data_IF_267430080381
#
_entry.id   IF_267430080381
#
_cell.length_a   1.000
_cell.length_b   1.000
_cell.length_c   1.000
_cell.angle_alpha   90.00
_cell.angle_beta   90.00
_cell.angle_gamma   90.00
#
_symmetry.space_group_name_H-M   'P 1'
#
loop_
_entity.id
_entity.type
_entity.pdbx_description
1 polymer ?
#
# COMPACT_ATOMS: atom_id res chain seq x y z
N UNK A 1 -5.87 6.47 -2.97
CA UNK A 1 -6.70 6.82 -1.51
C UNK A 1 -6.62 5.48 -0.71
N UNK A 2 -6.41 5.87 0.79
CA UNK A 2 -6.44 4.73 1.52
C UNK A 2 -7.92 4.58 2.48
N UNK A 3 -8.21 3.47 3.04
CA UNK A 3 -9.54 3.75 3.72
C UNK A 3 -9.29 2.38 5.08
N UNK A 4 -9.95 2.72 5.70
CA UNK A 4 -10.12 1.70 7.11
C UNK A 4 -11.40 1.77 7.61
N UNK A 5 -11.89 0.92 7.43
CA UNK A 5 -13.63 0.75 8.32
C UNK A 5 -13.59 -0.58 9.55
N UNK A 6 -14.12 0.02 10.90
CA UNK A 6 -13.67 -0.57 11.61
C UNK A 6 -15.63 -1.80 11.54
N UNK A 7 -16.68 -1.72 10.98
CA UNK A 7 -17.40 -2.03 10.72
C UNK A 7 -17.51 -3.28 9.69
N UNK A 8 -16.60 -3.66 9.32
CA UNK A 8 -16.30 -4.62 7.99
C UNK A 8 -14.73 -5.21 8.44
N UNK A 9 -13.80 -4.89 9.09
CA UNK A 9 -12.31 -5.31 9.26
C UNK A 9 -11.05 -5.08 8.60
N UNK A 10 -11.94 -3.57 7.59
CA UNK A 10 -11.68 -3.63 5.89
C UNK A 10 -10.20 -2.36 6.16
N UNK A 11 -9.36 -2.64 5.58
CA UNK A 11 -8.64 -1.66 4.63
C UNK A 11 -8.02 -1.82 3.37
N UNK A 12 -8.67 -0.86 2.51
CA UNK A 12 -8.73 -0.97 1.43
C UNK A 12 -8.15 0.25 0.31
N UNK A 13 -7.34 0.22 -0.35
CA UNK A 13 -6.93 1.31 -1.57
C UNK A 13 -7.74 1.35 -2.69
N UNK A 14 -7.94 2.95 -3.15
CA UNK A 14 -8.38 2.94 -4.53
C UNK A 14 -7.14 4.16 -5.37
N UNK A 15 -6.94 3.32 -6.44
CA UNK A 15 -6.60 4.10 -7.69
C UNK A 15 -6.87 5.29 -7.63
N UNK A 16 -5.80 6.19 -7.66
CA UNK A 16 -6.03 7.58 -8.12
C UNK A 16 -6.23 7.78 -9.75
N UNK A 17 -7.47 7.16 -10.84
CA UNK A 17 -7.14 7.25 -12.09
C UNK A 17 -7.05 8.79 -12.91
N UNK A 18 -6.92 9.87 -12.02
CA UNK A 18 -6.11 11.44 -12.69
C UNK A 18 -5.23 11.26 -14.19
N UNK A 19 -4.72 10.14 -14.09
CA UNK A 19 -3.80 10.47 -14.93
C UNK A 19 -4.00 10.87 -16.71
N UNK A 20 -5.40 10.43 -16.09
CA UNK A 20 -6.50 11.02 -18.50
C UNK A 20 -7.24 12.08 -17.91
N UNK A 21 -6.83 13.09 -16.89
CA UNK A 21 -7.10 14.48 -16.98
C UNK A 21 -8.66 14.83 -16.43
N UNK A 22 -8.88 13.83 -16.19
CA UNK A 22 -10.28 13.70 -15.13
C UNK A 22 -10.21 13.98 -13.40
N UNK A 23 -10.01 14.86 -12.77
CA UNK A 23 -9.76 15.01 -11.33
C UNK A 23 -11.25 14.19 -10.44
N UNK A 24 -10.62 13.62 -9.93
CA UNK A 24 -11.93 12.90 -8.82
C UNK A 24 -12.14 11.30 -9.06
N UNK A 25 -11.60 11.06 -10.24
CA UNK A 25 -12.28 9.85 -10.51
C UNK A 25 -11.00 8.38 -9.56
N UNK A 26 -11.45 7.81 -8.75
CA UNK A 26 -10.89 6.61 -8.30
C UNK A 26 -11.57 5.23 -9.14
N UNK A 27 -10.48 4.23 -9.40
CA UNK A 27 -10.85 2.67 -9.53
C UNK A 27 -12.16 2.35 -8.64
N UNK A 28 -12.30 0.91 -8.93
CA UNK A 28 -12.87 0.05 -7.70
C UNK A 28 -11.66 0.06 -6.74
N UNK A 29 -12.55 -0.52 -5.48
CA UNK A 29 -11.56 -0.72 -4.09
C UNK A 29 -10.62 -2.17 -4.63
N UNK A 30 -9.23 -2.05 -4.00
CA UNK A 30 -8.92 -3.23 -3.83
C UNK A 30 -8.37 -3.51 -2.47
N UNK A 31 -9.17 -4.64 -1.91
CA UNK A 31 -9.03 -4.84 -0.65
C UNK A 31 -7.12 -5.21 -0.22
N UNK A 32 -6.71 -4.71 0.63
CA UNK A 32 -5.72 -4.74 1.47
C UNK A 32 -5.95 -6.37 2.30
N UNK A 33 -7.05 -5.88 3.02
CA UNK A 33 -7.25 -7.00 4.45
C UNK A 33 -8.62 -6.72 5.36
N UNK A 34 -9.34 -7.98 5.50
CA UNK A 34 -10.37 -8.28 6.05
C UNK A 34 -9.77 -8.65 7.10
N UNK A 35 -8.73 -8.46 7.57
CA UNK A 35 -8.43 -9.45 9.07
C UNK A 35 -8.08 -8.45 10.04
N UNK A 36 -8.22 -6.96 10.14
CA UNK A 36 -8.02 -6.08 10.80
C UNK A 36 -8.92 -5.81 12.17
N UNK A 37 -9.24 -6.04 12.89
CA UNK A 37 -10.03 -6.46 13.78
C UNK A 37 -10.67 -4.89 14.51
N UNK A 38 -11.63 -4.30 13.90
CA UNK A 38 -12.19 -3.10 14.57
C UNK A 38 -10.47 -1.91 14.08
N UNK A 39 -10.35 -1.77 12.50
CA UNK A 39 -9.38 -0.72 12.00
C UNK A 39 -9.90 0.28 12.58
N UNK A 40 -8.74 1.41 13.36
CA UNK A 40 -9.02 2.78 13.51
C UNK A 40 -8.23 4.08 12.56
N UNK A 41 -7.02 3.30 12.29
CA UNK A 41 -6.44 3.71 11.75
C UNK A 41 -5.39 3.30 10.67
N UNK A 42 -5.64 3.89 9.43
CA UNK A 42 -4.11 3.38 8.42
C UNK A 42 -3.16 4.68 7.85
N UNK A 43 -2.06 3.96 7.37
CA UNK A 43 -0.88 5.13 7.20
C UNK A 43 -0.03 5.08 6.47
N UNK A 44 0.28 5.45 5.16
CA UNK A 44 1.31 4.81 4.21
C UNK A 44 2.59 5.91 4.33
N UNK A 45 3.55 5.12 4.37
CA UNK A 45 4.71 5.22 4.64
C UNK A 45 5.67 4.17 4.02
N UNK A 46 6.84 4.72 3.29
CA UNK A 46 8.51 3.69 3.06
C UNK A 46 8.71 3.16 4.29
N UNK A 47 8.72 1.90 4.38
CA UNK A 47 9.06 1.89 6.08
C UNK A 47 10.01 0.66 5.49
N UNK A 48 10.77 -0.06 5.01
CA UNK A 48 11.32 -0.73 4.88
C UNK A 48 12.51 0.59 3.96
N UNK A 49 12.28 1.23 3.11
CA UNK A 49 13.38 2.06 2.39
C UNK A 49 13.14 2.06 1.24
N UNK A 50 11.88 1.17 0.46
CA UNK A 50 12.37 0.98 -1.09
C UNK A 50 11.61 2.17 -1.87
N UNK A 51 11.51 3.30 -1.68
CA UNK A 51 10.68 4.22 -2.13
C UNK A 51 9.44 4.05 -2.85
N UNK A 52 8.77 2.71 -2.46
CA UNK A 52 6.97 2.41 -2.68
C UNK A 52 6.87 2.64 -1.30
N UNK A 53 5.53 2.60 -1.28
CA UNK A 53 4.49 3.32 -0.22
C UNK A 53 4.09 1.87 0.56
N UNK A 54 4.35 1.77 1.71
CA UNK A 54 3.44 0.47 2.14
C UNK A 54 2.08 0.87 2.99
N UNK A 55 1.45 0.13 3.46
CA UNK A 55 0.70 0.38 4.54
C UNK A 55 0.82 -0.08 5.62
N UNK A 56 0.78 0.86 6.69
CA UNK A 56 0.03 0.56 8.23
C UNK A 56 -0.40 0.51 9.00
N UNK A 57 -1.28 -0.30 10.00
CA UNK A 57 -2.80 -0.16 10.39
C UNK A 57 -2.65 0.05 11.94
N UNK A 58 -3.22 -0.15 12.41
CA UNK A 58 -3.84 0.22 14.10
C UNK A 58 -5.50 -0.27 14.03
N UNK A 59 -5.55 -1.56 14.80
CA UNK A 59 -6.48 -2.21 15.17
C UNK A 59 -6.69 -2.15 16.21
N UNK A 60 -8.25 -1.52 16.98
CA UNK A 60 -8.60 -1.80 18.58
C UNK A 60 -8.94 -2.95 18.68
N UNK A 61 -9.46 -3.57 18.43
CA UNK A 61 -10.55 -4.57 18.74
C UNK A 61 -9.88 -6.11 19.44
N UNK A 62 -8.60 -6.38 18.19
CA UNK A 62 -7.13 -7.29 18.73
C UNK A 62 -5.99 -7.05 18.87
N UNK A 63 -6.07 -5.34 19.49
CA UNK A 63 -4.72 -5.02 20.09
C UNK A 63 -3.35 -5.05 19.04
N UNK A 64 -3.74 -5.08 17.63
CA UNK A 64 -2.81 -4.79 16.33
C UNK A 64 -2.18 -3.56 16.14
N UNK A 65 -0.80 -3.87 15.65
CA UNK A 65 -0.32 -2.92 14.85
C UNK A 65 0.61 -4.02 13.46
N UNK A 66 -0.44 -3.45 12.37
CA UNK A 66 -0.18 -4.44 11.28
C UNK A 66 0.62 -3.65 10.05
N UNK A 67 1.68 -4.08 9.99
CA UNK A 67 2.44 -3.61 8.11
C UNK A 67 1.63 -5.04 7.11
N UNK A 68 1.91 -4.34 5.55
CA UNK A 68 1.51 -4.92 4.21
C UNK A 68 2.07 -4.10 3.69
N UNK A 69 3.56 -4.84 3.06
CA UNK A 69 4.68 -4.73 2.73
C UNK A 69 3.61 -4.29 1.16
N UNK A 70 4.24 -3.38 0.04
CA UNK A 70 3.94 -3.15 -1.32
C UNK A 70 5.43 -3.09 -1.93
N UNK A 71 5.25 -4.07 -2.57
CA UNK A 71 6.47 -5.45 -3.22
C UNK A 71 6.73 -4.06 -4.48
N UNK A 72 6.60 -3.33 -4.70
CA UNK A 72 6.46 -1.99 -5.67
C UNK A 72 5.87 -2.44 -7.42
N UNK A 73 6.15 -1.87 -8.30
CA UNK A 73 6.09 -2.44 -9.77
C UNK A 73 7.67 -3.13 -10.02
N UNK A 74 8.11 -3.92 -10.64
CA UNK A 74 9.41 -4.44 -10.45
C UNK A 74 10.36 -3.23 -11.67
N UNK A 75 10.85 -2.95 -11.45
CA UNK A 75 11.86 -1.64 -11.98
C UNK A 75 11.61 -2.36 -13.09
N UNK A 76 11.54 -1.52 -14.66
CA UNK A 76 11.49 -2.10 -15.67
C UNK A 76 12.89 -2.58 -16.58
N UNK A 77 13.31 -3.89 -16.13
CA UNK A 77 14.48 -4.23 -16.81
C UNK A 77 14.51 -3.87 -18.59
N UNK A 78 15.50 -2.61 -18.47
CA UNK A 78 16.15 -2.60 -20.15
C UNK A 78 17.27 -3.50 -19.66
N UNK A 79 17.54 -3.62 -21.07
CA UNK A 79 18.51 -4.54 -21.60
C UNK A 79 19.77 -4.04 -21.38
N UNK A 80 20.31 -2.54 -20.72
CA UNK A 80 21.46 -1.89 -20.78
C UNK A 80 21.31 -1.67 -19.46
N UNK A 81 21.05 -1.54 -18.73
CA UNK A 81 21.05 -1.48 -17.17
C UNK A 81 21.36 -2.53 -16.12
N UNK A 82 22.90 -2.55 -15.81
CA UNK A 82 23.43 -3.66 -14.79
C UNK A 82 22.63 -3.23 -13.64
N UNK A 83 21.88 -4.83 -13.44
CA UNK A 83 21.14 -5.43 -12.07
C UNK A 83 21.49 -4.54 -11.00
N UNK A 84 20.63 -4.17 -10.58
CA UNK A 84 20.81 -3.75 -9.27
C UNK A 84 21.78 -4.63 -8.32
N UNK A 85 22.72 -4.33 -7.71
CA UNK A 85 24.07 -5.58 -7.30
C UNK A 85 23.81 -5.33 -5.85
N UNK A 86 22.71 -4.92 -5.36
CA UNK A 86 22.52 -5.25 -3.82
C UNK A 86 21.43 -5.49 -3.50
N UNK A 87 20.74 -6.78 -3.29
CA UNK A 87 19.73 -6.83 -2.59
C UNK A 87 19.09 -6.33 -1.52
N UNK A 88 19.91 -5.06 -1.35
CA UNK A 88 19.29 -4.15 -0.15
C UNK A 88 18.76 -2.60 -0.99
N UNK A 89 19.01 -2.06 -2.26
CA UNK A 89 18.50 -0.94 -2.78
C UNK A 89 17.72 -1.26 -4.18
N UNK A 90 16.86 -2.23 -4.30
CA UNK A 90 15.90 -2.44 -4.53
C UNK A 90 15.20 -3.36 -3.67
N UNK A 91 15.09 -2.33 -1.91
CA UNK A 91 13.85 -1.66 -1.63
C UNK A 91 13.23 -0.51 -2.98
#
# INVERSE_FOLDING_TARGET
MLSASSDDDKIAWYENLTADGNPGVFATQQVITTAADGVLSVYAADLDGDGDLDVLSASFHDDKIAWYENLGDPCPLTPDEPLCDDINECE
#
